data_IF_299582295783
#
_entry.id   IF_299582295783
#
_cell.length_a   1.000
_cell.length_b   1.000
_cell.length_c   1.000
_cell.angle_alpha   90.00
_cell.angle_beta   90.00
_cell.angle_gamma   90.00
#
_symmetry.space_group_name_H-M   'P 1'
#
loop_
_entity.id
_entity.type
_entity.pdbx_description
1 polymer ?
#
# COMPACT_ATOMS: atom_id res chain seq x y z
N UNK A 1 16.64 -2.77 -13.32
CA UNK A 1 15.02 -2.00 -13.27
C UNK A 1 14.40 -3.24 -12.16
N UNK A 2 13.94 -3.27 -11.36
CA UNK A 2 12.65 -3.86 -10.87
C UNK A 2 12.31 -3.29 -9.64
N UNK A 3 11.48 -2.27 -10.28
CA UNK A 3 10.78 -1.33 -9.78
C UNK A 3 9.40 -2.23 -8.77
N UNK A 4 9.22 -2.24 -7.34
CA UNK A 4 8.43 -2.18 -6.36
C UNK A 4 7.65 -1.43 -5.46
N UNK A 5 6.60 -1.65 -5.15
CA UNK A 5 5.87 -0.79 -4.05
C UNK A 5 6.06 -1.58 -2.55
N UNK A 6 6.32 -1.11 -1.49
CA UNK A 6 6.15 -1.67 -0.47
C UNK A 6 5.00 -1.00 0.36
N UNK A 7 4.28 -2.04 1.10
CA UNK A 7 2.80 -1.51 1.98
C UNK A 7 3.42 -2.14 3.64
N UNK A 8 3.82 -1.18 4.34
CA UNK A 8 3.92 -1.44 5.71
C UNK A 8 2.51 -1.24 6.29
N UNK A 9 2.00 -2.73 6.74
CA UNK A 9 0.48 -2.50 7.22
C UNK A 9 0.28 -2.16 8.77
N UNK A 10 1.25 -1.94 9.52
CA UNK A 10 1.25 -1.69 10.58
C UNK A 10 1.36 -0.18 11.07
N UNK A 11 1.98 0.03 9.91
CA UNK A 11 1.70 1.82 9.64
C UNK A 11 0.54 2.29 8.82
N UNK A 12 -0.08 1.33 8.07
CA UNK A 12 -1.54 1.58 7.87
C UNK A 12 -2.62 1.94 8.41
N UNK A 13 -3.22 2.92 8.72
CA UNK A 13 -4.61 3.65 9.47
C UNK A 13 -5.52 3.59 8.49
N UNK A 14 -5.88 3.26 7.20
CA UNK A 14 -7.06 3.05 6.52
C UNK A 14 -7.66 4.46 6.45
N UNK A 15 -6.71 5.97 5.97
CA UNK A 15 -7.12 6.52 6.09
C UNK A 15 -7.70 7.13 4.29
N UNK A 16 -7.79 6.58 3.36
CA UNK A 16 -7.64 6.47 2.00
C UNK A 16 -7.37 7.80 1.22
N UNK A 17 -6.35 8.64 2.18
CA UNK A 17 -5.48 9.35 1.25
C UNK A 17 -4.79 9.24 0.11
N UNK A 18 -4.25 7.92 -0.03
CA UNK A 18 -3.68 7.09 -1.41
C UNK A 18 -4.30 6.78 -2.32
N UNK A 19 -5.80 6.28 -2.17
CA UNK A 19 -6.89 6.21 -3.10
C UNK A 19 -6.71 7.57 -3.35
N UNK A 20 -7.26 8.66 -2.64
CA UNK A 20 -7.66 10.03 -3.37
C UNK A 20 -6.74 10.66 -4.12
N UNK A 21 -5.72 10.83 -3.58
CA UNK A 21 -4.50 11.26 -3.90
C UNK A 21 -3.80 11.10 -5.48
N UNK A 22 -4.01 9.29 -5.51
CA UNK A 22 -4.15 8.91 -6.75
C UNK A 22 -5.50 9.20 -7.96
N UNK A 23 -6.09 9.58 -7.54
CA UNK A 23 -6.88 9.96 -7.89
C UNK A 23 -7.08 11.27 -8.77
N UNK A 24 -6.84 12.29 -7.49
CA UNK A 24 -6.66 13.72 -7.91
C UNK A 24 -5.61 14.13 -9.04
N UNK A 25 -4.47 13.29 -8.57
CA UNK A 25 -3.39 13.57 -8.93
C UNK A 25 -2.83 13.26 -10.97
N UNK A 26 -4.47 12.18 -10.84
CA UNK A 26 -4.08 11.07 -12.36
C UNK A 26 -5.21 12.06 -13.14
N UNK A 27 -6.34 12.88 -12.36
CA UNK A 27 -7.43 12.94 -12.70
C UNK A 27 -8.35 12.07 -13.80
N UNK A 28 -8.91 10.88 -13.01
CA UNK A 28 -9.42 9.53 -13.34
C UNK A 28 -10.75 10.18 -12.96
N UNK A 29 -11.56 9.23 -13.77
CA UNK A 29 -12.94 9.56 -13.57
C UNK A 29 -13.73 9.30 -12.14
N UNK A 30 -14.69 9.91 -11.65
CA UNK A 30 -15.65 9.52 -10.56
C UNK A 30 -15.87 7.89 -9.95
N UNK A 31 -16.19 7.27 -10.88
CA UNK A 31 -16.48 5.20 -10.75
C UNK A 31 -14.57 4.67 -10.85
N UNK A 32 -13.58 5.57 -11.43
CA UNK A 32 -12.38 5.25 -11.22
C UNK A 32 -11.16 5.13 -9.92
N UNK A 33 -10.55 4.16 -9.91
CA UNK A 33 -9.33 3.79 -8.68
C UNK A 33 -8.68 3.05 -9.16
N UNK A 34 -7.16 3.90 -9.10
CA UNK A 34 -6.05 2.40 -8.55
C UNK A 34 -5.59 1.58 -7.81
N UNK A 35 -5.95 2.48 -6.58
CA UNK A 35 -6.05 1.97 -5.37
C UNK A 35 -7.24 1.83 -4.41
N UNK A 36 -7.35 0.83 -4.01
CA UNK A 36 -8.51 0.60 -2.90
C UNK A 36 -8.15 0.06 -1.87
N UNK A 37 -8.59 0.25 -0.32
CA UNK A 37 -8.50 0.04 0.86
C UNK A 37 -9.71 -0.76 1.54
N UNK A 38 -8.63 -1.93 1.62
CA UNK A 38 -9.57 -3.10 1.95
C UNK A 38 -9.49 -3.28 3.68
N UNK A 39 -10.89 -3.13 4.03
CA UNK A 39 -10.94 -3.07 5.52
C UNK A 39 -10.61 -4.66 6.09
N UNK A 40 -10.21 -5.13 7.20
CA UNK A 40 -10.04 -6.16 7.67
C UNK A 40 -10.24 -6.28 9.02
N UNK A 41 -12.03 -6.69 9.29
CA UNK A 41 -12.58 -6.57 10.51
C UNK A 41 -13.94 -7.14 10.13
N UNK A 42 -15.18 -6.70 10.75
CA UNK A 42 -16.46 -7.71 10.32
C UNK A 42 -16.71 -7.95 9.07
N UNK A 43 -16.68 -7.41 7.58
CA UNK A 43 -16.80 -7.91 6.66
C UNK A 43 -18.65 -6.72 6.38
N UNK A 44 -18.91 -6.25 7.35
CA UNK A 44 -20.15 -5.47 6.95
C UNK A 44 -20.23 -3.90 6.97
N UNK A 45 -18.76 -3.56 6.68
CA UNK A 45 -18.27 -2.67 6.26
C UNK A 45 -17.16 -1.75 6.40
N UNK A 46 -16.78 -0.62 5.53
CA UNK A 46 -15.53 -0.08 5.63
C UNK A 46 -15.39 0.73 7.34
N UNK A 47 -14.26 0.09 7.71
CA UNK A 47 -13.67 0.76 9.45
C UNK A 47 -14.88 -0.14 10.05
N UNK A 48 -15.39 -1.51 9.99
CA UNK A 48 -16.07 -2.25 10.80
C UNK A 48 -15.14 -3.03 11.58
N UNK A 49 -14.53 -2.88 12.92
CA UNK A 49 -13.99 -4.23 13.59
C UNK A 49 -15.02 -5.47 13.52
N UNK A 50 -14.11 -6.38 13.81
CA UNK A 50 -14.59 -7.56 14.30
C UNK A 50 -14.27 -7.95 15.50
N UNK A 51 -14.61 -8.94 16.46
CA UNK A 51 -14.51 -9.35 17.91
C UNK A 51 -15.37 -8.99 18.94
N UNK A 52 -15.48 -9.01 20.47
CA UNK A 52 -16.46 -8.44 21.52
C UNK A 52 -15.53 -7.91 21.96
N UNK A 53 -16.11 -6.68 22.79
CA UNK A 53 -15.20 -5.60 23.75
C UNK A 53 -14.40 -6.62 24.81
N UNK A 54 -13.51 -7.19 25.42
CA UNK A 54 -12.48 -5.80 25.08
C UNK A 54 -11.31 -5.88 23.90
N UNK A 55 -12.21 -7.15 23.23
CA UNK A 55 -11.09 -7.89 22.28
C UNK A 55 -11.37 -7.78 20.62
N UNK A 56 -11.27 -6.20 21.08
CA UNK A 56 -11.52 -6.14 19.46
C UNK A 56 -10.40 -5.68 18.54
N UNK A 57 -10.55 -6.03 17.09
CA UNK A 57 -9.45 -6.18 16.29
C UNK A 57 -9.90 -5.14 14.73
N UNK A 58 -9.09 -4.98 14.10
CA UNK A 58 -9.37 -4.28 13.03
C UNK A 58 -8.00 -3.42 12.11
N UNK A 59 -7.67 -3.95 10.99
CA UNK A 59 -6.53 -3.39 10.52
C UNK A 59 -7.28 -3.20 8.83
N UNK A 60 -5.84 -2.37 8.07
CA UNK A 60 -6.17 -1.57 6.58
C UNK A 60 -5.18 -2.48 5.94
N UNK A 61 -5.57 -2.63 4.07
CA UNK A 61 -4.96 -3.31 3.26
C UNK A 61 -4.99 -2.28 2.30
N UNK A 62 -4.31 -1.55 1.65
CA UNK A 62 -4.22 -0.67 0.29
C UNK A 62 -4.30 -1.78 -0.37
N UNK A 63 -4.88 -1.84 -1.41
CA UNK A 63 -5.06 -2.93 -2.89
C UNK A 63 -4.68 -1.83 -4.21
N UNK A 64 -3.34 -2.49 -4.84
CA UNK A 64 -3.58 -1.44 -5.93
C UNK A 64 -3.92 -2.72 -7.48
N UNK A 65 -5.08 -1.96 -7.65
CA UNK A 65 -5.65 -2.35 -8.40
C UNK A 65 -4.81 -2.62 -10.20
N UNK A 66 -5.55 -3.68 -11.19
CA UNK A 66 -4.23 -4.11 -12.40
C UNK A 66 -4.28 -2.46 -13.08
N UNK A 67 -4.77 -1.89 -12.98
CA UNK A 67 -4.76 -0.24 -13.70
C UNK A 67 -3.75 0.59 -13.16
N UNK A 68 -3.02 0.40 -12.24
CA UNK A 68 -1.79 0.83 -11.23
C UNK A 68 -1.08 1.43 -12.47
N UNK A 69 -0.12 2.42 -12.37
CA UNK A 69 0.96 2.46 -13.18
C UNK A 69 2.33 2.74 -13.04
N UNK A 70 1.96 3.10 -11.71
CA UNK A 70 3.19 3.46 -11.04
C UNK A 70 3.24 4.77 -11.15
N UNK A 71 2.29 5.50 -11.74
CA UNK A 71 2.86 7.01 -12.29
C UNK A 71 4.08 7.39 -12.97
N UNK A 72 4.19 6.93 -14.24
CA UNK A 72 5.46 6.92 -15.18
C UNK A 72 5.73 8.42 -15.27
N UNK A 73 5.26 9.30 -15.34
CA UNK A 73 5.17 10.87 -16.24
C UNK A 73 5.93 11.17 -14.55
N UNK A 74 5.63 10.67 -13.51
CA UNK A 74 6.45 11.37 -11.81
C UNK A 74 7.81 10.72 -11.99
N UNK A 75 7.89 9.44 -12.28
CA UNK A 75 8.94 9.04 -11.90
C UNK A 75 9.93 9.43 -13.18
N UNK A 76 9.46 9.68 -14.27
CA UNK A 76 10.76 10.40 -15.39
C UNK A 76 11.51 11.60 -14.69
N UNK A 77 10.44 12.46 -13.75
CA UNK A 77 10.84 13.41 -13.05
C UNK A 77 11.58 13.40 -12.09
N UNK A 78 11.46 12.41 -11.58
CA UNK A 78 12.21 12.10 -10.04
C UNK A 78 11.37 11.88 -8.99
N UNK A 79 10.23 12.02 -9.21
CA UNK A 79 9.11 12.62 -8.38
C UNK A 79 8.60 10.84 -7.69
N UNK A 80 7.95 11.19 -6.76
CA UNK A 80 7.31 9.85 -5.72
C UNK A 80 5.71 9.62 -6.12
N UNK A 81 5.39 8.77 -6.48
CA UNK A 81 3.84 8.36 -7.03
C UNK A 81 3.24 9.07 -5.65
N UNK A 82 2.27 10.13 -6.23
CA UNK A 82 0.70 10.18 -5.10
C UNK A 82 0.26 9.60 -4.32
N UNK A 83 0.15 8.39 -4.30
CA UNK A 83 0.12 7.83 -3.55
C UNK A 83 0.95 7.68 -1.94
N UNK A 84 2.36 7.33 -2.56
CA UNK A 84 3.60 7.62 -1.65
C UNK A 84 3.73 8.84 -1.10
N UNK A 85 3.57 9.67 -1.98
CA UNK A 85 3.76 11.08 -0.87
C UNK A 85 2.95 11.61 -0.33
N UNK A 86 1.45 11.45 -0.43
CA UNK A 86 0.19 11.68 0.79
C UNK A 86 0.23 11.09 1.65
N UNK A 87 0.98 9.42 1.49
CA UNK A 87 0.22 8.89 3.07
C UNK A 87 0.92 9.39 4.44
N UNK A 88 -0.16 10.05 5.31
CA UNK A 88 0.62 10.29 6.24
C UNK A 88 1.46 9.84 7.07
N UNK A 89 1.49 8.76 7.10
CA UNK A 89 2.39 7.71 8.15
C UNK A 89 3.44 7.50 7.49
N UNK A 90 3.56 7.63 6.71
CA UNK A 90 4.62 6.68 6.02
C UNK A 90 4.51 5.43 6.06
N UNK A 91 3.74 5.02 5.16
CA UNK A 91 3.11 3.12 5.32
C UNK A 91 3.75 2.74 3.72
N UNK A 92 3.84 3.67 2.61
CA UNK A 92 4.16 3.74 1.58
C UNK A 92 5.77 3.43 1.15
N UNK A 93 6.37 2.69 0.43
CA UNK A 93 7.70 3.21 -0.38
C UNK A 93 7.80 2.63 -1.43
N UNK A 94 8.19 3.29 -2.27
CA UNK A 94 8.49 2.64 -4.07
C UNK A 94 9.68 3.09 -4.21
N UNK A 95 10.81 2.02 -4.78
CA UNK A 95 11.60 2.28 -5.55
C UNK A 95 12.21 1.10 -6.38
N UNK A 96 13.33 1.21 -6.92
CA UNK A 96 14.00 0.18 -7.67
C UNK A 96 14.48 -1.05 -6.43
N UNK A 97 14.31 -2.23 -6.71
CA UNK A 97 14.62 -3.46 -5.81
C UNK A 97 15.86 -3.83 -5.84
N UNK A 98 16.83 -3.52 -7.04
CA UNK A 98 18.16 -3.45 -7.56
C UNK A 98 19.01 -2.52 -6.70
N UNK A 99 18.29 -1.13 -6.30
CA UNK A 99 19.27 -0.24 -5.86
C UNK A 99 19.21 -0.50 -4.50
N UNK A 100 20.12 -0.44 -3.54
CA UNK A 100 19.79 -0.09 -2.18
C UNK A 100 19.46 1.06 -1.97
N UNK A 101 19.64 1.93 -2.12
CA UNK A 101 19.53 3.55 -1.76
C UNK A 101 17.94 3.57 -1.79
N UNK A 102 17.58 2.90 -2.94
CA UNK A 102 16.19 3.24 -2.99
C UNK A 102 15.29 3.18 -1.75
N UNK A 103 13.97 4.07 -1.79
CA UNK A 103 12.73 4.54 -0.63
C UNK A 103 12.84 3.02 -0.15
N UNK A 104 12.34 2.25 -1.67
CA UNK A 104 11.56 0.99 -1.19
C UNK A 104 12.66 -0.33 -0.62
N UNK A 105 13.68 -0.09 -1.27
CA UNK A 105 14.92 -1.31 -0.47
C UNK A 105 15.51 -0.69 1.16
N UNK A 106 15.08 0.50 1.23
CA UNK A 106 15.76 1.30 2.99
C UNK A 106 14.54 1.07 3.78
N UNK A 107 13.11 1.15 3.18
CA UNK A 107 12.09 0.76 4.27
C UNK A 107 11.73 -0.99 4.50
N UNK A 108 12.20 -1.78 3.24
CA UNK A 108 12.29 -3.38 3.18
C UNK A 108 13.28 -3.22 4.67
N UNK A 109 14.78 -3.06 4.19
CA UNK A 109 15.67 -3.54 4.95
C UNK A 109 15.22 -3.01 6.73
N UNK A 110 14.39 -1.59 6.87
CA UNK A 110 14.14 -1.49 7.98
C UNK A 110 13.00 -2.51 8.98
N UNK A 111 12.11 -2.69 7.99
CA UNK A 111 10.99 -3.60 8.04
C UNK A 111 11.75 -5.04 8.89
N UNK A 112 12.90 -5.40 7.88
CA UNK A 112 13.53 -6.93 8.05
C UNK A 112 14.19 -6.63 9.28
N UNK A 113 14.85 -5.70 9.48
CA UNK A 113 15.24 -5.32 11.08
C UNK A 113 14.74 -5.31 12.18
N UNK A 114 13.45 -4.77 11.82
CA UNK A 114 12.08 -5.42 13.25
C UNK A 114 11.52 -6.98 13.33
N UNK A 115 11.86 -7.48 12.36
CA UNK A 115 11.81 -8.97 12.41
C UNK A 115 9.64 -9.30 11.71
N UNK A 116 9.95 -7.89 10.63
CA UNK A 116 8.51 -8.19 9.79
C UNK A 116 8.54 -9.21 8.51
N UNK A 117 7.17 -9.96 8.94
CA UNK A 117 6.86 -10.72 7.55
C UNK A 117 6.61 -10.02 5.91
N UNK A 118 7.05 -10.42 5.69
CA UNK A 118 7.00 -10.09 4.03
C UNK A 118 5.82 -11.38 3.64
N UNK A 119 4.88 -10.37 2.53
CA UNK A 119 4.20 -11.11 1.47
C UNK A 119 3.75 -10.65 0.15
N UNK A 120 3.80 -11.27 -1.02
CA UNK A 120 2.74 -10.64 -2.16
C UNK A 120 1.29 -11.27 -2.01
N UNK A 121 -0.04 -10.96 -2.63
CA UNK A 121 -1.33 -11.07 -2.64
C UNK A 121 -0.88 -12.07 -4.05
N UNK A 122 -1.22 -13.12 -4.23
CA UNK A 122 -0.75 -14.16 -5.55
C UNK A 122 -2.82 -13.87 -6.04
N UNK A 123 -2.69 -13.63 -7.21
CA UNK A 123 -3.92 -14.01 -7.92
C UNK A 123 -5.21 -14.48 -7.35
N UNK A 124 -4.94 -14.69 -6.83
CA UNK A 124 -6.45 -15.90 -6.08
C UNK A 124 -7.46 -15.18 -5.24
N UNK A 125 -7.67 -13.99 -5.83
CA UNK A 125 -9.24 -13.45 -5.20
C UNK A 125 -9.66 -11.92 -4.79
N UNK A 126 -7.95 -11.38 -4.81
CA UNK A 126 -8.30 -10.22 -5.28
C UNK A 126 -7.19 -9.70 -6.35
N UNK A 127 -7.53 -9.25 -7.12
CA UNK A 127 -6.71 -8.78 -8.42
C UNK A 127 -5.78 -7.61 -8.25
N UNK A 128 -4.69 -7.81 -7.01
CA UNK A 128 -3.59 -6.79 -6.95
C UNK A 128 -2.65 -6.55 -8.14
N UNK A 129 -1.87 -5.68 -8.26
CA UNK A 129 -1.33 -5.50 -9.31
C UNK A 129 -0.16 -6.58 -8.94
N UNK A 130 0.37 -6.95 -9.38
CA UNK A 130 2.36 -7.32 -9.42
C UNK A 130 3.24 -6.55 -8.76
N UNK A 131 4.53 -6.69 -8.15
CA UNK A 131 5.40 -6.21 -7.44
C UNK A 131 4.98 -5.61 -6.37
N UNK A 132 3.70 -5.94 -5.48
CA UNK A 132 3.46 -5.06 -4.50
C UNK A 132 4.05 -6.04 -3.33
N UNK A 133 4.86 -5.81 -2.32
CA UNK A 133 4.91 -6.24 -1.68
C UNK A 133 4.08 -5.79 -0.22
N UNK A 134 3.80 -6.74 0.54
CA UNK A 134 3.33 -6.21 1.96
C UNK A 134 4.28 -6.68 3.67
N UNK A 135 4.20 -5.98 4.57
CA UNK A 135 4.79 -5.91 5.39
C UNK A 135 4.10 -5.80 6.86
N UNK A 136 4.39 -6.78 7.36
CA UNK A 136 3.89 -6.80 9.15
C UNK A 136 4.69 -7.07 9.89
N UNK A 137 5.09 -6.43 11.57
CA UNK A 137 5.48 -6.93 12.76
C UNK A 137 4.64 -7.47 13.22
N UNK A 138 3.18 -7.24 13.10
CA UNK A 138 1.97 -8.31 14.37
C UNK A 138 1.89 -9.62 13.20
N UNK A 139 2.01 -10.44 13.91
CA UNK A 139 1.52 -11.71 13.85
C UNK A 139 0.27 -12.19 13.82
#
# INVERSE_FOLDING_TARGET
>A
MAYKMLVDIDRCIGCWTCAMGCKVGNHLEDDEYRVEIKTHGSGAGIDRPEGVYPDLHMWWQPIYLPNCTFCPERMKEGEPQFCVMDCPTLALAFGDADDPDSAYSQARARLEARGARFWELDDAGTTTRSCIEYASTRQ
#
